data_IF_752923722484
#
_entry.id   IF_752923722484
#
_cell.length_a   1.000
_cell.length_b   1.000
_cell.length_c   1.000
_cell.angle_alpha   90.00
_cell.angle_beta   90.00
_cell.angle_gamma   90.00
#
_symmetry.space_group_name_H-M   'P 1'
#
loop_
_entity.id
_entity.type
_entity.pdbx_description
1 polymer ?
#
# COMPACT_ATOMS: atom_id res chain seq x y z
N UNK A 1 -6.55 -0.35 8.73
CA UNK A 1 -5.79 -0.35 6.88
C UNK A 1 -7.30 -1.34 6.23
N UNK A 2 -7.07 -1.95 6.17
CA UNK A 2 -8.10 -3.18 5.95
C UNK A 2 -8.12 -5.03 6.40
N UNK A 3 -9.32 -5.42 6.60
CA UNK A 3 -9.56 -6.35 6.89
C UNK A 3 -10.40 -7.25 6.24
N UNK A 4 -10.01 -8.63 5.51
CA UNK A 4 -10.71 -9.64 4.81
C UNK A 4 -9.88 -11.06 4.70
N UNK A 5 -11.29 -12.27 4.16
CA UNK A 5 -10.12 -13.26 3.92
C UNK A 5 -9.25 -13.04 3.42
N UNK A 6 -8.13 -14.58 3.71
CA UNK A 6 -7.07 -14.46 2.67
C UNK A 6 -7.31 -14.68 0.87
N UNK A 7 -8.51 -15.36 0.62
CA UNK A 7 -8.31 -15.28 -0.88
C UNK A 7 -8.97 -13.85 -1.55
N UNK A 8 -9.90 -12.63 -0.65
CA UNK A 8 -9.80 -11.45 -0.95
C UNK A 8 -9.05 -11.05 -0.70
N UNK A 9 -8.22 -11.00 0.14
CA UNK A 9 -6.73 -10.10 0.27
C UNK A 9 -5.91 -10.27 -0.95
N UNK A 10 -5.64 -11.45 -1.69
CA UNK A 10 -4.32 -11.81 -2.62
C UNK A 10 -5.01 -11.80 -3.62
N UNK A 11 -6.76 -11.86 -3.90
CA UNK A 11 -7.29 -11.61 -5.14
C UNK A 11 -8.27 -9.84 -5.86
N UNK A 12 -8.18 -8.89 -4.47
CA UNK A 12 -8.91 -8.15 -4.83
C UNK A 12 -8.64 -7.18 -3.32
N UNK A 13 -7.31 -6.65 -2.96
CA UNK A 13 -7.34 -6.03 -1.92
C UNK A 13 -8.02 -4.34 -2.47
N UNK A 14 -8.85 -4.07 -1.20
CA UNK A 14 -9.48 -2.66 -1.21
C UNK A 14 -8.63 -1.51 -1.00
N UNK A 15 -7.35 -1.50 -0.09
CA UNK A 15 -6.70 -0.76 0.05
C UNK A 15 -5.65 -0.56 -0.83
N UNK A 16 -5.19 0.83 -1.12
CA UNK A 16 -4.48 1.18 -1.41
C UNK A 16 -2.49 0.49 -0.97
N UNK A 17 -2.63 0.82 -0.11
CA UNK A 17 -1.46 -0.02 0.86
C UNK A 17 -1.36 -1.34 0.31
N UNK A 18 -2.58 -2.25 0.85
CA UNK A 18 -2.37 -3.57 0.87
C UNK A 18 -2.31 -4.09 -0.84
N UNK A 19 -2.41 -3.54 -1.83
CA UNK A 19 -2.19 -3.48 -2.97
C UNK A 19 -0.54 -3.30 -3.33
N UNK A 20 -0.09 -2.22 -2.74
CA UNK A 20 1.53 -1.97 -2.59
C UNK A 20 2.09 -3.22 -2.24
N UNK A 21 1.68 -3.88 -0.76
CA UNK A 21 2.39 -4.93 -0.27
C UNK A 21 2.46 -5.75 -1.00
N UNK A 22 1.31 -6.51 -1.58
CA UNK A 22 1.00 -7.49 -2.77
C UNK A 22 1.90 -7.43 -3.52
N UNK A 23 1.83 -6.42 -4.66
CA UNK A 23 3.12 -6.09 -5.39
C UNK A 23 4.25 -6.50 -5.04
N UNK A 24 5.05 -6.26 -3.98
CA UNK A 24 6.17 -6.23 -3.48
C UNK A 24 6.63 -7.69 -3.22
N UNK A 25 5.93 -8.81 -3.32
CA UNK A 25 6.34 -10.06 -3.00
C UNK A 25 6.93 -10.47 -4.33
N UNK A 26 8.24 -11.17 -3.72
CA UNK A 26 8.92 -11.59 -5.30
C UNK A 26 8.89 -12.75 -5.71
N UNK A 27 8.81 -12.70 -7.51
CA UNK A 27 8.72 -14.44 -7.51
C UNK A 27 9.16 -14.78 -7.50
N UNK A 28 9.27 -16.19 -6.92
CA UNK A 28 10.56 -17.15 -7.12
C UNK A 28 11.36 -17.86 -8.25
N UNK A 29 10.48 -17.48 -9.48
CA UNK A 29 11.39 -18.01 -10.56
C UNK A 29 12.40 -16.58 -10.72
N UNK A 30 13.82 -16.98 -11.10
CA UNK A 30 14.43 -16.28 -11.10
C UNK A 30 14.97 -15.39 -12.99
N UNK A 31 13.93 -16.32 -13.71
CA UNK A 31 13.85 -15.87 -15.18
C UNK A 31 13.07 -14.50 -14.56
N UNK A 32 12.20 -14.03 -14.29
CA UNK A 32 10.66 -13.66 -13.82
C UNK A 32 11.16 -12.08 -13.20
N UNK A 33 12.40 -12.26 -12.90
CA UNK A 33 13.18 -11.23 -11.77
C UNK A 33 12.56 -10.04 -12.34
N UNK A 34 11.93 -9.05 -11.71
CA UNK A 34 11.94 -7.69 -12.45
C UNK A 34 10.70 -7.37 -13.22
N UNK A 35 10.09 -8.65 -13.59
CA UNK A 35 8.61 -8.82 -14.62
C UNK A 35 7.26 -8.70 -13.13
N UNK A 36 7.58 -8.01 -12.45
CA UNK A 36 6.22 -7.64 -11.81
C UNK A 36 5.87 -6.28 -11.75
N UNK A 37 4.60 -6.25 -11.45
CA UNK A 37 3.85 -4.72 -11.81
C UNK A 37 4.30 -4.13 -10.40
N UNK A 38 5.35 -3.88 -9.76
CA UNK A 38 6.06 -3.33 -8.25
C UNK A 38 5.32 -1.73 -8.37
N UNK A 39 4.80 -1.91 -7.42
CA UNK A 39 4.43 -0.34 -6.94
C UNK A 39 4.91 0.30 -5.95
N UNK A 40 6.02 0.92 -6.69
CA UNK A 40 6.97 1.99 -5.30
C UNK A 40 5.89 2.85 -4.45
N UNK A 41 6.20 2.50 -3.25
CA UNK A 41 5.96 3.69 -2.22
C UNK A 41 6.54 5.14 -2.36
N UNK A 42 6.22 6.19 -2.95
CA UNK A 42 7.22 7.32 -2.28
C UNK A 42 7.23 7.73 -1.58
N UNK A 43 8.36 8.67 -0.90
CA UNK A 43 8.46 9.22 1.24
C UNK A 43 8.90 7.67 1.58
N UNK A 44 8.77 8.83 3.21
CA UNK A 44 9.03 7.77 4.18
C UNK A 44 7.93 7.59 4.90
N UNK A 45 8.02 6.44 6.22
CA UNK A 45 7.21 6.19 6.91
C UNK A 45 6.95 7.53 8.04
N UNK A 46 5.91 8.25 7.82
CA UNK A 46 5.63 9.14 8.81
C UNK A 46 5.62 8.87 10.55
N UNK A 47 6.41 9.89 11.10
CA UNK A 47 6.68 9.57 12.93
C UNK A 47 5.15 8.94 13.73
N UNK A 48 5.44 8.05 14.16
CA UNK A 48 4.07 7.56 14.95
C UNK A 48 4.17 8.67 16.07
N UNK A 49 5.00 9.53 16.50
CA UNK A 49 4.74 10.51 16.95
C UNK A 49 3.78 11.73 17.38
N UNK A 50 4.16 12.14 15.86
CA UNK A 50 3.48 12.94 15.19
C UNK A 50 2.60 13.00 14.18
N UNK A 51 1.55 11.82 14.19
CA UNK A 51 0.98 11.02 12.97
C UNK A 51 0.40 12.48 12.26
N UNK A 52 -0.03 12.24 10.80
CA UNK A 52 -0.89 13.12 10.14
C UNK A 52 -1.76 13.05 10.10
N UNK A 53 -2.82 13.76 10.21
CA UNK A 53 -4.40 13.87 10.25
C UNK A 53 -5.28 12.61 9.50
N UNK A 54 -6.29 12.74 9.78
CA UNK A 54 -7.02 11.53 9.05
C UNK A 54 -6.62 10.08 8.77
N UNK A 55 -5.85 9.98 7.00
CA UNK A 55 -5.60 8.48 6.78
C UNK A 55 -3.94 8.81 7.28
N UNK A 56 -3.77 8.42 7.97
CA UNK A 56 -1.92 8.09 7.94
C UNK A 56 -0.98 7.47 6.87
N UNK A 57 -1.48 6.83 6.11
CA UNK A 57 -0.96 6.14 4.81
C UNK A 57 -1.28 7.32 3.60
N UNK A 58 -1.71 8.61 3.65
CA UNK A 58 -2.51 9.48 2.29
C UNK A 58 -0.63 10.73 2.09
N UNK A 59 -0.01 10.45 3.01
CA UNK A 59 1.60 10.94 2.50
C UNK A 59 2.23 9.98 1.54
N UNK A 60 1.84 8.84 1.04
CA UNK A 60 2.72 7.92 0.35
C UNK A 60 1.87 7.05 -0.59
N UNK A 61 -0.05 7.61 -0.32
CA UNK A 61 -0.89 6.53 -1.05
C UNK A 61 -0.99 7.32 -2.67
N UNK A 62 -0.84 6.75 -3.41
CA UNK A 62 -0.72 7.43 -4.95
C UNK A 62 -2.58 7.68 -5.34
N UNK A 63 -3.58 7.25 -4.50
CA UNK A 63 -4.98 7.45 -4.52
C UNK A 63 -5.22 8.71 -3.74
N UNK A 64 -4.37 9.20 -3.07
CA UNK A 64 -5.01 10.29 -1.93
C UNK A 64 -6.03 11.40 -2.71
N UNK A 65 -7.08 11.44 -1.67
CA UNK A 65 -7.83 12.49 -1.89
C UNK A 65 -7.66 13.94 -0.99
N UNK A 66 -8.49 15.20 -0.91
CA UNK A 66 -8.64 16.21 -0.23
C UNK A 66 -8.84 15.46 1.45
N UNK A 67 -9.77 14.64 1.22
CA UNK A 67 -10.72 13.84 1.89
C UNK A 67 -9.42 12.67 3.45
N UNK A 68 -8.45 12.59 2.74
CA UNK A 68 -8.02 11.66 3.15
C UNK A 68 -6.94 12.30 4.14
N UNK A 69 -6.90 13.19 4.25
CA UNK A 69 -6.11 14.67 4.86
C UNK A 69 -6.73 15.26 5.97
N UNK A 70 -8.02 15.45 5.90
CA UNK A 70 -9.08 15.63 6.89
C UNK A 70 -9.78 14.62 7.89
N UNK A 71 -10.06 15.17 8.83
CA UNK A 71 -10.15 14.23 10.15
C UNK A 71 -12.10 14.67 10.33
#
# INVERSE_FOLDING_TARGET
VELADRKTLYSTPGHPYTSALLSAVPVPDPRRKGHGNRRLLHGDVPSPIAPPPGCRFHTRCWKATASCATI
#
